data_IF_526972049780
#
_entry.id   IF_526972049780
#
_cell.length_a   1.000
_cell.length_b   1.000
_cell.length_c   1.000
_cell.angle_alpha   90.00
_cell.angle_beta   90.00
_cell.angle_gamma   90.00
#
_symmetry.space_group_name_H-M   'P 1'
#
loop_
_entity.id
_entity.type
_entity.pdbx_description
1 polymer ?
#
# COMPACT_ATOMS: atom_id res chain seq x y z
N UNK A 1 -9.76 19.95 -11.03
CA UNK A 1 -11.14 20.01 -10.38
C UNK A 1 -12.30 20.23 -11.16
N UNK A 2 -12.39 21.41 -11.87
CA UNK A 2 -13.15 22.19 -12.90
C UNK A 2 -13.22 21.25 -14.51
N UNK A 3 -11.92 20.28 -14.97
CA UNK A 3 -12.16 19.93 -16.12
C UNK A 3 -13.03 18.79 -16.67
N UNK A 4 -13.42 17.36 -15.57
CA UNK A 4 -14.32 16.33 -15.37
C UNK A 4 -15.74 16.77 -15.80
N UNK A 5 -15.96 17.97 -15.38
CA UNK A 5 -17.12 18.19 -14.82
C UNK A 5 -18.00 19.23 -16.30
N UNK A 6 -16.76 19.92 -16.31
CA UNK A 6 -16.83 20.84 -17.74
C UNK A 6 -17.03 19.48 -19.13
N UNK A 7 -16.46 18.53 -19.20
CA UNK A 7 -16.33 17.32 -20.19
C UNK A 7 -18.05 16.77 -19.77
N UNK A 8 -18.45 16.76 -18.98
CA UNK A 8 -19.73 16.31 -18.82
C UNK A 8 -20.87 17.25 -19.52
N UNK A 9 -20.93 18.80 -19.34
CA UNK A 9 -21.53 19.52 -19.33
C UNK A 9 -21.47 19.44 -21.20
N UNK A 10 -20.03 19.72 -21.94
CA UNK A 10 -19.89 19.47 -23.00
C UNK A 10 -20.86 18.26 -23.91
N UNK A 11 -20.79 17.77 -22.95
CA UNK A 11 -21.02 16.06 -23.86
C UNK A 11 -22.66 15.66 -23.49
N UNK A 12 -23.17 16.96 -22.66
CA UNK A 12 -24.87 17.18 -22.80
C UNK A 12 -25.19 15.82 -21.65
N UNK A 13 -24.51 15.15 -20.58
CA UNK A 13 -24.69 14.68 -19.65
C UNK A 13 -25.44 15.25 -18.85
N UNK A 14 -25.93 14.47 -17.94
CA UNK A 14 -27.21 15.23 -16.77
C UNK A 14 -26.57 15.23 -15.47
N UNK A 15 -26.74 15.65 -14.29
CA UNK A 15 -26.27 15.31 -13.66
C UNK A 15 -26.87 14.51 -12.25
N UNK A 16 -26.32 13.24 -11.77
CA UNK A 16 -27.58 12.34 -11.25
C UNK A 16 -27.38 12.24 -9.67
N UNK A 17 -26.30 13.18 -8.77
CA UNK A 17 -25.87 12.97 -7.55
C UNK A 17 -26.85 14.04 -6.84
N UNK A 18 -27.36 14.04 -5.84
CA UNK A 18 -28.23 14.92 -5.30
C UNK A 18 -27.40 15.43 -4.12
N UNK A 19 -26.86 16.92 -4.59
CA UNK A 19 -25.29 17.45 -3.71
C UNK A 19 -25.49 18.70 -3.05
N UNK A 20 -26.64 19.18 -2.98
CA UNK A 20 -27.08 20.62 -2.69
C UNK A 20 -27.84 20.86 -1.84
N UNK A 21 -27.80 21.59 -0.63
CA UNK A 21 -28.66 21.28 0.34
C UNK A 21 -30.17 21.98 0.32
N UNK A 22 -30.72 22.05 -0.64
CA UNK A 22 -31.86 22.13 -1.33
C UNK A 22 -32.37 21.15 -2.36
N UNK A 23 -31.29 20.21 -2.57
CA UNK A 23 -31.55 18.88 -3.05
C UNK A 23 -31.81 18.60 -4.74
N UNK A 24 -31.04 19.89 -5.15
CA UNK A 24 -31.00 20.00 -6.79
C UNK A 24 -29.71 18.98 -7.23
N UNK A 25 -29.82 18.19 -8.25
CA UNK A 25 -28.92 17.70 -8.73
C UNK A 25 -27.34 18.27 -9.05
N UNK A 26 -26.77 17.56 -8.92
CA UNK A 26 -25.05 18.04 -9.16
C UNK A 26 -24.66 17.05 -9.89
N UNK A 27 -22.78 17.02 -10.06
CA UNK A 27 -21.76 16.47 -10.92
C UNK A 27 -21.00 16.00 -10.13
N UNK A 28 -21.07 16.01 -8.42
CA UNK A 28 -20.60 15.78 -7.68
C UNK A 28 -21.03 15.00 -6.60
N UNK A 29 -20.07 14.16 -5.93
CA UNK A 29 -20.59 13.79 -4.31
C UNK A 29 -19.88 14.10 -3.28
N UNK A 30 -20.04 15.07 -2.58
CA UNK A 30 -19.01 15.02 -1.00
C UNK A 30 -19.55 13.62 -0.52
N UNK A 31 -18.22 13.36 0.03
CA UNK A 31 -17.93 12.00 0.88
C UNK A 31 -17.20 12.65 2.24
N UNK A 32 -17.48 12.28 3.40
CA UNK A 32 -16.63 12.73 4.56
C UNK A 32 -14.50 12.22 4.48
N UNK A 33 -13.69 12.94 4.49
CA UNK A 33 -12.53 12.28 4.08
C UNK A 33 -12.40 12.39 5.27
N UNK A 34 -11.79 10.78 5.83
CA UNK A 34 -11.11 10.12 7.13
C UNK A 34 -10.28 11.49 8.02
N UNK A 35 -9.45 11.00 8.88
CA UNK A 35 -8.37 11.58 9.68
C UNK A 35 -7.37 11.77 8.38
N UNK A 36 -6.91 12.90 8.65
CA UNK A 36 -5.37 12.63 7.86
C UNK A 36 -4.58 12.63 8.88
N UNK A 37 -3.10 12.16 8.70
CA UNK A 37 -1.48 11.87 9.78
C UNK A 37 -0.95 12.76 9.14
N UNK A 38 0.15 13.81 9.36
CA UNK A 38 1.30 14.53 9.42
C UNK A 38 2.35 13.40 9.73
N UNK A 39 3.58 13.01 8.57
CA UNK A 39 4.36 12.60 9.23
C UNK A 39 5.23 13.64 9.60
N UNK A 40 5.62 13.54 11.46
CA UNK A 40 6.46 14.20 11.71
C UNK A 40 7.96 13.73 12.03
N UNK A 41 8.49 12.55 11.89
CA UNK A 41 9.57 11.54 11.86
C UNK A 41 9.64 10.59 12.06
N UNK A 42 10.28 9.82 10.83
CA UNK A 42 10.32 8.45 10.26
C UNK A 42 12.08 8.37 10.51
N UNK A 43 12.67 7.00 10.82
CA UNK A 43 13.97 6.81 10.92
C UNK A 43 14.14 5.35 10.35
N UNK A 44 14.50 4.42 9.52
CA UNK A 44 15.31 3.48 9.75
C UNK A 44 16.52 2.70 9.58
N UNK A 45 17.63 1.51 10.36
CA UNK A 45 18.52 1.78 10.46
C UNK A 45 18.65 -0.16 10.47
N UNK A 46 19.75 -0.88 10.10
CA UNK A 46 20.43 -2.15 10.28
C UNK A 46 21.62 -2.01 10.80
N UNK A 47 22.28 -2.66 11.82
CA UNK A 47 22.92 -2.62 12.18
C UNK A 47 24.04 -0.90 12.42
N UNK A 48 25.24 -1.05 11.78
CA UNK A 48 25.69 0.04 11.61
C UNK A 48 25.33 1.45 9.96
N UNK A 49 24.25 0.99 9.70
CA UNK A 49 24.12 1.42 8.64
C UNK A 49 22.64 1.46 9.52
N UNK A 50 22.77 3.57 8.47
CA UNK A 50 21.63 4.29 8.97
C UNK A 50 21.07 4.58 6.71
N UNK A 51 19.64 4.39 6.99
CA UNK A 51 19.09 4.87 5.50
C UNK A 51 18.35 5.85 5.42
N UNK A 52 18.46 6.43 4.43
CA UNK A 52 17.68 8.09 3.56
C UNK A 52 16.26 7.30 3.22
N UNK A 53 15.19 8.49 3.75
CA UNK A 53 14.09 8.50 3.16
C UNK A 53 14.04 8.98 1.64
N UNK A 54 12.95 8.25 0.91
CA UNK A 54 13.16 8.80 -0.57
C UNK A 54 14.14 7.76 -1.33
N UNK A 55 15.44 8.02 -0.92
CA UNK A 55 16.02 7.07 -1.82
C UNK A 55 16.17 5.46 -1.56
N UNK A 56 16.32 4.73 -0.14
CA UNK A 56 16.67 4.03 0.20
C UNK A 56 15.54 3.12 0.91
N UNK A 57 14.16 4.20 1.26
CA UNK A 57 12.55 3.22 1.61
C UNK A 57 11.78 4.51 1.48
N UNK A 58 10.31 4.04 1.38
CA UNK A 58 9.60 5.12 1.14
C UNK A 58 8.56 4.58 2.62
N UNK A 59 7.62 5.29 3.06
CA UNK A 59 6.59 5.24 4.10
C UNK A 59 5.39 4.86 3.18
N UNK A 60 4.94 3.51 3.67
CA UNK A 60 3.35 2.71 2.43
C UNK A 60 2.36 3.31 3.43
N UNK A 61 2.38 4.07 4.36
CA UNK A 61 1.03 4.90 5.40
C UNK A 61 -0.10 3.78 5.48
N UNK A 62 0.64 2.60 5.36
CA UNK A 62 -0.05 1.18 5.95
C UNK A 62 -0.12 0.37 7.50
N UNK A 63 0.81 1.84 8.12
CA UNK A 63 0.88 1.48 9.97
C UNK A 63 0.29 2.24 10.65
N UNK A 64 0.80 1.69 11.90
CA UNK A 64 0.77 2.95 13.05
C UNK A 64 2.06 3.77 13.36
N UNK A 65 2.00 4.41 14.25
CA UNK A 65 3.28 5.38 14.69
C UNK A 65 4.17 3.98 15.83
N UNK A 66 5.21 4.10 15.53
CA UNK A 66 5.74 3.66 16.97
C UNK A 66 7.46 3.58 16.44
N UNK A 67 8.16 3.66 17.65
CA UNK A 67 9.70 2.93 17.33
C UNK A 67 9.89 1.74 18.06
N UNK A 68 10.57 0.99 17.45
CA UNK A 68 11.09 -0.16 17.48
C UNK A 68 12.51 -0.72 17.04
N UNK A 69 13.39 -1.56 17.96
CA UNK A 69 14.25 -2.11 17.95
C UNK A 69 14.61 -3.75 18.35
N UNK A 70 14.77 -4.31 17.56
CA UNK A 70 14.16 -5.99 17.52
C UNK A 70 15.22 -6.76 16.42
N UNK A 71 15.65 -8.01 16.69
CA UNK A 71 16.23 -8.75 15.33
C UNK A 71 15.24 -8.62 14.53
N UNK A 72 15.98 -9.02 13.04
CA UNK A 72 15.38 -9.14 11.44
C UNK A 72 15.34 -10.41 11.51
N UNK A 73 14.57 -10.80 10.69
CA UNK A 73 13.95 -12.17 10.32
C UNK A 73 13.83 -11.94 8.93
N UNK A 74 14.31 -12.30 8.07
CA UNK A 74 13.91 -12.46 6.28
C UNK A 74 13.56 -13.74 6.01
N UNK A 75 12.16 -13.45 5.89
CA UNK A 75 10.72 -14.26 5.59
C UNK A 75 9.96 -14.42 3.70
N UNK A 76 11.28 -14.40 3.31
CA UNK A 76 11.30 -14.77 2.10
C UNK A 76 9.98 -13.96 1.20
N UNK A 77 8.95 -14.20 1.09
CA UNK A 77 8.01 -13.30 0.57
C UNK A 77 6.85 -13.22 1.38
N UNK A 78 7.00 -13.79 2.37
CA UNK A 78 5.22 -13.32 3.52
C UNK A 78 4.74 -14.08 3.46
N UNK A 79 4.25 -15.29 2.33
CA UNK A 79 3.10 -16.03 2.14
C UNK A 79 3.14 -17.46 2.63
N UNK A 80 2.12 -17.34 3.00
CA UNK A 80 1.79 -18.78 4.28
C UNK A 80 1.04 -20.39 3.03
N UNK A 81 0.38 -19.35 2.18
CA UNK A 81 0.41 -20.56 1.63
C UNK A 81 0.06 -20.49 -0.03
N UNK A 82 1.05 -20.76 -1.46
CA UNK A 82 1.24 -20.99 -2.52
C UNK A 82 1.06 -21.71 -3.31
N UNK A 83 1.43 -21.48 -5.24
CA UNK A 83 0.95 -23.00 -5.40
C UNK A 83 2.03 -23.55 -5.09
N UNK A 84 1.86 -24.79 -5.76
CA UNK A 84 3.00 -25.98 -5.30
C UNK A 84 3.25 -26.47 -4.04
N UNK A 85 2.47 -26.00 -2.81
CA UNK A 85 2.81 -26.33 -1.77
C UNK A 85 3.67 -25.18 -1.15
N UNK A 86 3.79 -24.03 -1.97
CA UNK A 86 4.51 -22.71 -1.63
C UNK A 86 4.69 -22.20 -0.19
N UNK A 87 5.19 -22.30 0.65
CA UNK A 87 5.28 -21.37 2.08
C UNK A 87 6.36 -20.55 2.51
N UNK A 88 6.76 -19.83 2.65
CA UNK A 88 7.73 -18.58 3.18
C UNK A 88 8.15 -19.30 4.44
N UNK A 89 7.10 -20.06 5.28
CA UNK A 89 7.52 -20.60 6.68
C UNK A 89 7.54 -21.96 7.53
N UNK A 90 8.35 -22.62 8.03
CA UNK A 90 8.54 -23.85 8.20
C UNK A 90 7.54 -24.08 9.24
N UNK A 91 7.28 -25.31 9.57
CA UNK A 91 6.31 -25.45 10.91
C UNK A 91 6.53 -24.95 12.24
N UNK A 92 7.79 -24.96 12.83
CA UNK A 92 8.71 -24.23 13.66
C UNK A 92 9.25 -23.14 13.45
N UNK A 93 8.72 -22.04 13.17
CA UNK A 93 9.13 -20.77 12.64
C UNK A 93 7.95 -20.29 13.30
N UNK A 94 9.29 -19.01 14.58
CA UNK A 94 8.12 -18.36 15.57
C UNK A 94 9.15 -16.86 15.32
N UNK A 95 8.24 -16.03 15.16
CA UNK A 95 8.74 -14.68 14.48
C UNK A 95 8.52 -13.63 15.73
N UNK A 96 7.96 -13.82 17.22
CA UNK A 96 7.82 -13.62 18.06
C UNK A 96 8.48 -12.26 18.42
N UNK A 97 8.18 -11.25 18.89
CA UNK A 97 9.10 -10.15 18.90
C UNK A 97 10.27 -9.85 18.15
N UNK A 98 10.08 -9.75 16.39
CA UNK A 98 10.89 -10.06 15.72
C UNK A 98 10.40 -8.65 14.72
N UNK A 99 11.30 -8.08 13.58
CA UNK A 99 11.14 -7.60 12.67
C UNK A 99 11.09 -8.00 10.87
N UNK A 100 9.83 -8.65 10.46
CA UNK A 100 9.97 -9.32 9.75
C UNK A 100 10.70 -8.60 8.29
N UNK A 101 11.33 -8.85 7.73
CA UNK A 101 11.83 -8.43 6.03
C UNK A 101 11.53 -9.54 4.99
N UNK A 102 10.56 -8.54 4.27
CA UNK A 102 10.27 -9.81 2.81
C UNK A 102 10.41 -8.96 1.72
N UNK A 103 10.57 -9.69 0.46
CA UNK A 103 10.33 -9.69 -0.74
C UNK A 103 8.90 -8.78 -1.17
N UNK A 104 8.85 -7.71 -1.68
CA UNK A 104 7.55 -7.72 -2.34
C UNK A 104 7.05 -8.45 -3.60
N UNK A 105 5.59 -8.12 -3.29
CA UNK A 105 4.96 -9.57 -4.24
C UNK A 105 5.40 -11.14 -4.05
N UNK A 106 4.95 -11.68 -4.89
CA UNK A 106 5.14 -13.14 -4.88
C UNK A 106 6.45 -13.42 -5.75
N UNK A 107 7.14 -14.61 -5.89
CA UNK A 107 8.02 -15.02 -7.01
C UNK A 107 8.10 -14.21 -8.39
N UNK A 108 9.43 -13.56 -8.46
CA UNK A 108 9.06 -13.23 -9.89
C UNK A 108 10.27 -13.37 -10.95
N UNK A 109 10.45 -13.89 -11.90
CA UNK A 109 11.34 -13.85 -12.66
C UNK A 109 12.64 -12.67 -12.47
N UNK A 110 13.59 -12.97 -13.79
CA UNK A 110 14.61 -12.06 -13.65
C UNK A 110 13.94 -10.50 -15.08
N UNK A 111 12.76 -10.60 -14.98
CA UNK A 111 12.30 -9.37 -15.98
C UNK A 111 11.60 -8.37 -14.61
N UNK A 112 10.91 -9.47 -13.83
CA UNK A 112 10.13 -8.64 -12.69
C UNK A 112 8.71 -9.12 -12.85
N UNK A 113 8.26 -9.90 -13.63
CA UNK A 113 6.75 -10.74 -14.17
C UNK A 113 7.02 -11.53 -13.34
N UNK A 114 5.20 -11.93 -12.43
CA UNK A 114 5.05 -12.78 -11.78
C UNK A 114 5.37 -14.21 -12.23
N UNK A 115 5.33 -15.03 -11.66
CA UNK A 115 6.05 -16.31 -11.80
C UNK A 115 4.34 -17.74 -11.66
N UNK A 116 3.52 -16.86 -10.59
CA UNK A 116 2.44 -17.61 -10.69
C UNK A 116 1.30 -16.85 -11.47
N UNK A 117 1.04 -15.36 -12.05
CA UNK A 117 0.60 -14.76 -12.72
C UNK A 117 0.38 -15.02 -14.41
N UNK A 118 -0.76 -14.98 -15.19
CA UNK A 118 -0.45 -15.31 -16.64
C UNK A 118 -0.27 -14.01 -17.04
N UNK A 119 -0.76 -12.94 -16.21
CA UNK A 119 -0.65 -11.90 -16.56
C UNK A 119 -0.70 -10.32 -15.66
N UNK A 120 -0.01 -9.74 -15.56
CA UNK A 120 0.72 -8.83 -14.33
C UNK A 120 1.34 -8.89 -13.62
N UNK A 121 1.50 -8.09 -12.13
CA UNK A 121 1.90 -8.82 -10.73
C UNK A 121 0.81 -9.20 -10.04
#
# INVERSE_FOLDING_TARGET
>A
REYVESQFKTRGLKPVMNVTEDGAAGYRQPFPLGSSSDLVEIGLSAGDREFELDSDFVMTEMGSDAGITAPLSFVGYGIESGPDDFSSFGEDDDLSGRIAVLFRFEPMDEEGKSLWAESGW
#
